data_IF_021153319443
#
_entry.id   IF_021153319443
#
_cell.length_a   1.000
_cell.length_b   1.000
_cell.length_c   1.000
_cell.angle_alpha   90.00
_cell.angle_beta   90.00
_cell.angle_gamma   90.00
#
_symmetry.space_group_name_H-M   'P 1'
#
loop_
_entity.id
_entity.type
_entity.pdbx_description
1 polymer ?
#
# COMPACT_ATOMS: atom_id res chain seq x y z
N UNK A 1 1.81 -22.94 17.82
CA UNK A 1 2.53 -21.45 18.90
C UNK A 1 2.97 -20.83 17.73
N UNK A 2 3.42 -19.41 17.63
CA UNK A 2 4.16 -18.33 16.48
C UNK A 2 5.36 -19.03 16.73
N UNK A 3 6.43 -18.46 16.27
CA UNK A 3 8.14 -18.80 16.00
C UNK A 3 8.14 -17.11 15.53
N UNK A 4 9.48 -16.66 16.19
CA UNK A 4 10.28 -15.49 15.65
C UNK A 4 11.82 -15.77 15.20
N UNK A 5 11.49 -14.90 13.47
CA UNK A 5 13.22 -15.26 13.08
C UNK A 5 13.58 -13.40 12.56
N UNK A 6 15.18 -13.91 12.92
CA UNK A 6 15.21 -12.46 12.60
C UNK A 6 16.44 -12.96 11.66
N UNK A 7 16.90 -12.33 10.29
CA UNK A 7 17.69 -12.67 9.16
C UNK A 7 18.34 -11.18 9.16
N UNK A 8 19.61 -11.15 8.97
CA UNK A 8 20.43 -9.86 8.55
C UNK A 8 21.67 -9.82 8.40
N UNK A 9 22.39 -9.54 7.66
CA UNK A 9 24.25 -9.89 7.17
C UNK A 9 25.16 -9.57 8.43
N UNK A 10 25.67 -10.98 8.40
CA UNK A 10 26.83 -10.63 9.88
C UNK A 10 27.96 -11.51 9.10
N UNK A 11 29.17 -11.61 9.63
CA UNK A 11 30.46 -12.36 10.12
C UNK A 11 29.97 -13.99 10.39
N UNK A 12 28.97 -13.95 11.49
CA UNK A 12 28.97 -15.18 12.08
C UNK A 12 27.17 -15.23 12.20
N UNK A 13 26.93 -16.16 11.67
CA UNK A 13 25.49 -16.47 11.78
C UNK A 13 24.95 -17.69 12.77
N UNK A 14 23.73 -17.53 12.81
CA UNK A 14 23.34 -18.52 14.15
C UNK A 14 23.86 -20.43 13.60
N UNK A 15 23.77 -20.66 12.47
CA UNK A 15 24.32 -21.75 12.07
C UNK A 15 25.80 -21.78 11.75
N UNK A 16 26.79 -22.33 12.58
CA UNK A 16 28.10 -22.54 12.40
C UNK A 16 27.94 -22.64 10.91
N UNK A 17 29.02 -22.01 10.29
CA UNK A 17 29.83 -21.59 8.82
C UNK A 17 29.29 -20.65 8.07
N UNK A 18 28.06 -19.70 8.11
CA UNK A 18 27.16 -19.22 7.79
C UNK A 18 26.92 -17.63 8.50
N UNK A 19 27.30 -17.25 7.07
CA UNK A 19 27.87 -15.69 7.13
C UNK A 19 27.07 -14.75 5.80
N UNK A 20 26.99 -13.09 5.78
CA UNK A 20 26.58 -12.79 5.23
C UNK A 20 25.05 -12.74 5.53
N UNK A 21 23.84 -12.67 5.04
CA UNK A 21 22.34 -12.92 4.99
C UNK A 21 22.06 -14.18 5.43
N UNK A 22 22.07 -14.12 6.90
CA UNK A 22 21.98 -15.34 7.57
C UNK A 22 21.04 -14.98 8.64
N UNK A 23 20.29 -16.18 9.12
CA UNK A 23 19.80 -15.72 10.46
C UNK A 23 20.69 -16.07 11.65
N UNK A 24 19.79 -14.70 12.43
CA UNK A 24 20.83 -14.10 13.79
C UNK A 24 19.89 -14.68 14.76
N UNK A 25 18.36 -14.60 14.77
CA UNK A 25 17.66 -15.07 16.02
C UNK A 25 16.32 -15.66 15.24
N UNK A 26 16.67 -16.83 16.34
CA UNK A 26 15.42 -17.53 15.72
C UNK A 26 14.61 -18.86 17.26
N UNK A 27 13.47 -18.43 16.97
CA UNK A 27 12.30 -19.55 18.41
C UNK A 27 13.07 -20.94 18.01
N UNK A 28 13.57 -21.94 19.05
CA UNK A 28 13.55 -23.22 19.16
C UNK A 28 12.35 -23.66 18.74
N UNK A 29 12.73 -24.92 17.69
CA UNK A 29 11.50 -25.89 17.26
C UNK A 29 10.83 -25.35 16.00
N UNK A 30 11.44 -24.07 15.29
CA UNK A 30 10.60 -24.16 14.10
C UNK A 30 11.41 -24.42 12.82
N UNK A 31 11.09 -25.44 12.31
CA UNK A 31 11.60 -26.31 11.15
C UNK A 31 12.60 -25.81 10.54
N UNK A 32 14.23 -26.53 9.87
CA UNK A 32 15.16 -25.87 9.79
C UNK A 32 14.74 -25.30 8.13
N UNK A 33 14.50 -26.25 7.63
CA UNK A 33 13.45 -25.95 5.93
C UNK A 33 13.21 -24.75 5.83
N UNK A 34 11.82 -24.05 6.85
CA UNK A 34 11.46 -23.02 6.59
C UNK A 34 12.45 -21.99 5.86
N UNK A 35 13.24 -22.01 7.09
CA UNK A 35 14.42 -20.63 6.38
C UNK A 35 14.69 -20.53 4.91
N UNK A 36 14.95 -21.66 4.01
CA UNK A 36 14.84 -21.18 2.77
C UNK A 36 13.71 -21.02 1.76
N UNK A 37 12.60 -20.94 2.53
CA UNK A 37 11.28 -20.73 2.16
C UNK A 37 10.90 -18.69 2.73
N UNK A 38 12.01 -18.40 3.44
CA UNK A 38 11.38 -17.19 4.15
C UNK A 38 12.93 -16.19 2.85
N UNK A 39 13.54 -16.65 3.07
CA UNK A 39 15.06 -16.30 2.14
C UNK A 39 14.39 -15.17 0.91
N UNK A 40 13.25 -14.93 0.12
CA UNK A 40 12.93 -14.82 -0.74
C UNK A 40 11.78 -13.63 -0.23
N UNK A 41 11.25 -13.79 1.17
CA UNK A 41 10.68 -12.18 1.87
C UNK A 41 11.47 -11.27 2.28
N UNK A 42 12.92 -12.02 2.60
CA UNK A 42 13.87 -10.93 3.37
C UNK A 42 13.99 -9.79 2.15
N UNK A 43 13.71 -9.88 1.16
CA UNK A 43 14.00 -8.57 -0.10
C UNK A 43 13.25 -7.57 0.12
N UNK A 44 14.29 -6.45 0.37
CA UNK A 44 14.09 -5.45 0.10
C UNK A 44 14.13 -4.29 -0.61
N UNK A 45 13.12 -3.56 -1.46
CA UNK A 45 13.75 -2.60 -2.26
C UNK A 45 13.35 -1.21 -1.90
N UNK A 46 14.52 -0.53 -1.51
CA UNK A 46 14.77 0.91 -1.12
C UNK A 46 13.85 2.07 -2.07
N UNK A 47 13.82 2.00 -3.08
CA UNK A 47 13.22 2.82 -3.97
C UNK A 47 11.91 3.19 -3.51
N UNK A 48 10.94 1.67 -3.45
CA UNK A 48 9.15 1.55 -3.75
C UNK A 48 9.08 1.79 -1.84
N UNK A 49 10.07 1.65 -1.29
CA UNK A 49 10.35 1.46 0.32
C UNK A 49 10.38 3.30 0.67
N UNK A 50 11.18 3.78 -0.14
CA UNK A 50 11.39 5.09 0.86
C UNK A 50 12.24 5.20 1.63
N UNK A 51 13.04 4.84 1.54
CA UNK A 51 14.02 4.15 3.08
C UNK A 51 13.00 4.23 4.12
N UNK A 52 11.76 3.83 4.09
CA UNK A 52 10.48 3.60 5.20
C UNK A 52 10.66 1.89 5.58
N UNK A 53 10.66 1.29 6.89
CA UNK A 53 10.53 -0.43 6.75
C UNK A 53 9.07 -0.71 6.36
N UNK A 54 9.23 -1.60 5.29
CA UNK A 54 8.22 -2.43 4.38
C UNK A 54 7.70 -3.96 5.63
N UNK A 55 6.39 -3.63 5.18
CA UNK A 55 5.48 -5.34 6.05
C UNK A 55 4.69 -5.47 5.24
N UNK A 56 4.42 -6.46 5.73
CA UNK A 56 3.99 -8.06 4.89
C UNK A 56 2.87 -8.43 5.61
N UNK A 57 2.29 -8.83 5.26
CA UNK A 57 1.57 -10.54 5.25
C UNK A 57 1.42 -11.37 4.24
N UNK A 58 2.07 -12.71 4.80
CA UNK A 58 2.05 -13.73 3.30
C UNK A 58 1.43 -15.06 3.87
N UNK A 59 1.63 -16.21 3.11
CA UNK A 59 1.45 -17.63 3.53
C UNK A 59 2.38 -18.30 2.70
N UNK A 60 3.40 -18.62 2.78
CA UNK A 60 4.20 -20.17 2.76
C UNK A 60 3.79 -21.65 2.90
N UNK A 61 4.05 -22.66 1.50
CA UNK A 61 3.68 -24.39 1.97
C UNK A 61 4.90 -24.66 2.46
N UNK A 62 4.76 -25.45 3.38
CA UNK A 62 5.73 -26.60 3.51
C UNK A 62 5.05 -27.75 4.34
N UNK A 63 5.71 -28.84 4.18
CA UNK A 63 5.04 -30.19 4.29
C UNK A 63 3.44 -30.27 4.49
N UNK A 64 3.30 -29.76 3.17
CA UNK A 64 1.55 -29.62 2.57
C UNK A 64 0.62 -29.15 2.79
N UNK A 65 1.09 -27.85 3.98
CA UNK A 65 0.19 -27.32 4.80
C UNK A 65 0.86 -25.70 4.68
N UNK A 66 0.09 -24.49 4.79
CA UNK A 66 0.00 -23.22 5.01
C UNK A 66 0.51 -23.07 6.62
N UNK A 67 1.62 -21.95 6.06
CA UNK A 67 2.28 -21.41 7.30
C UNK A 67 2.14 -19.87 7.03
N UNK A 68 1.56 -18.84 7.98
CA UNK A 68 1.48 -17.53 7.97
C UNK A 68 2.55 -16.56 7.94
N UNK A 69 3.13 -16.01 7.59
CA UNK A 69 4.37 -15.05 7.72
C UNK A 69 3.95 -13.76 7.45
N UNK A 70 4.03 -12.96 8.74
CA UNK A 70 4.31 -11.51 9.27
C UNK A 70 5.70 -10.91 9.31
N UNK A 71 5.65 -9.98 7.97
CA UNK A 71 7.37 -9.50 8.06
C UNK A 71 7.47 -8.26 8.24
N UNK A 72 8.89 -7.62 8.92
CA UNK A 72 8.96 -6.36 8.67
C UNK A 72 10.52 -5.92 7.95
N UNK A 73 10.67 -5.70 7.12
CA UNK A 73 11.97 -5.29 6.59
C UNK A 73 12.50 -4.20 6.39
N UNK A 74 13.86 -3.63 6.83
CA UNK A 74 14.36 -2.50 6.71
C UNK A 74 16.15 -2.16 6.18
N UNK A 75 16.00 -0.87 6.09
CA UNK A 75 17.51 -0.89 6.21
C UNK A 75 18.22 -1.04 7.61
N UNK A 76 19.71 -1.78 7.53
CA UNK A 76 19.78 -2.15 8.48
C UNK A 76 21.58 -1.17 8.48
N UNK A 77 21.88 -0.25 7.76
CA UNK A 77 23.20 0.62 7.41
C UNK A 77 24.22 -0.07 6.11
N UNK A 78 25.49 -0.37 6.49
CA UNK A 78 26.08 -1.05 6.03
C UNK A 78 26.65 -2.64 6.78
N UNK A 79 26.63 -3.57 6.37
CA UNK A 79 27.16 -4.82 6.68
C UNK A 79 28.84 -5.00 6.87
N UNK A 80 29.15 -6.02 7.60
CA UNK A 80 30.82 -6.26 7.81
C UNK A 80 31.76 -6.19 6.65
N UNK A 81 31.05 -6.30 5.66
CA UNK A 81 31.70 -6.15 4.09
C UNK A 81 31.71 -4.63 3.91
N UNK A 82 30.98 -3.61 4.55
CA UNK A 82 30.99 -2.40 3.52
C UNK A 82 29.60 -2.08 2.37
N UNK A 83 28.77 -3.17 2.14
CA UNK A 83 27.76 -3.54 1.53
C UNK A 83 26.56 -3.21 2.20
N UNK A 84 25.39 -2.70 1.47
CA UNK A 84 24.12 -1.86 2.31
C UNK A 84 23.54 -3.21 3.00
N UNK A 85 22.92 -3.05 4.10
CA UNK A 85 22.50 -4.22 4.88
C UNK A 85 20.90 -4.20 4.95
N UNK A 86 20.35 -4.91 4.98
CA UNK A 86 18.88 -5.04 5.62
C UNK A 86 18.79 -6.17 6.63
N UNK A 87 17.99 -5.64 7.42
CA UNK A 87 16.79 -6.95 8.34
C UNK A 87 15.92 -6.82 7.88
N UNK A 88 15.52 -8.16 8.17
CA UNK A 88 14.18 -8.56 7.98
C UNK A 88 13.69 -9.46 9.65
N UNK A 89 12.66 -9.45 9.93
CA UNK A 89 12.10 -9.61 11.02
C UNK A 89 10.98 -10.26 10.39
N UNK A 90 11.05 -11.76 10.69
CA UNK A 90 9.61 -12.56 10.50
C UNK A 90 8.36 -13.04 12.36
N UNK A 91 7.65 -13.50 11.87
CA UNK A 91 6.74 -13.80 12.77
C UNK A 91 6.09 -15.02 11.81
N UNK A 92 6.23 -16.27 11.91
CA UNK A 92 5.55 -17.20 11.51
C UNK A 92 4.19 -17.80 12.50
N UNK A 93 3.27 -18.32 11.63
CA UNK A 93 2.10 -18.94 12.27
C UNK A 93 2.00 -19.88 11.81
N UNK A 94 2.14 -21.18 12.48
CA UNK A 94 2.17 -22.58 12.24
C UNK A 94 0.70 -23.02 11.62
N UNK A 95 0.69 -23.78 11.62
CA UNK A 95 -1.30 -24.19 11.01
C UNK A 95 -1.90 -24.49 11.66
N UNK A 96 -1.59 -24.64 12.50
CA UNK A 96 -2.07 -24.85 14.06
C UNK A 96 -3.18 -23.45 14.45
N UNK A 97 -2.15 -22.21 14.65
CA UNK A 97 -2.21 -21.11 14.65
C UNK A 97 -3.06 -19.84 13.81
N UNK A 98 -3.34 -20.24 12.66
CA UNK A 98 -3.92 -19.75 11.54
C UNK A 98 -5.35 -19.34 11.84
N UNK A 99 -6.08 -19.94 12.59
CA UNK A 99 -7.32 -20.24 13.00
C UNK A 99 -7.84 -18.79 13.92
N UNK A 100 -6.72 -18.80 15.59
CA UNK A 100 -6.30 -17.85 16.40
C UNK A 100 -5.51 -16.46 15.87
N UNK A 101 -4.63 -16.67 15.51
CA UNK A 101 -3.90 -15.77 15.59
C UNK A 101 -3.92 -14.76 14.34
N UNK A 102 -4.45 -13.51 14.44
CA UNK A 102 -5.19 -12.25 13.85
C UNK A 102 -3.58 -11.70 13.13
N UNK A 103 -2.94 -11.88 11.88
CA UNK A 103 -2.02 -10.89 10.99
C UNK A 103 -2.02 -9.61 11.37
N UNK A 104 -3.32 -8.53 11.59
CA UNK A 104 -3.64 -6.91 11.22
C UNK A 104 -3.17 -6.96 12.65
N UNK A 105 -3.88 -7.94 13.97
CA UNK A 105 -3.15 -7.40 15.62
C UNK A 105 -1.56 -7.70 15.36
N UNK A 106 -1.10 -9.02 15.12
CA UNK A 106 0.29 -9.10 15.19
C UNK A 106 1.18 -7.87 14.72
N UNK A 107 0.36 -7.27 13.27
CA UNK A 107 1.63 -6.13 12.33
C UNK A 107 1.15 -4.92 13.57
N UNK A 108 -0.15 -4.79 14.18
CA UNK A 108 -0.45 -3.21 15.00
C UNK A 108 0.34 -3.35 16.07
N UNK A 109 0.53 -4.95 17.04
CA UNK A 109 1.03 -4.88 18.63
C UNK A 109 2.08 -5.50 18.41
N UNK A 110 2.98 -5.66 17.34
CA UNK A 110 4.46 -6.22 17.73
C UNK A 110 5.61 -5.24 17.44
N UNK A 111 6.78 -5.60 18.18
CA UNK A 111 7.45 -4.76 18.32
C UNK A 111 8.73 -5.26 17.82
N UNK A 112 8.56 -5.06 15.85
CA UNK A 112 9.45 -5.49 15.47
C UNK A 112 11.33 -4.99 15.58
N UNK A 113 12.20 -4.88 15.09
CA UNK A 113 13.06 -4.53 15.21
C UNK A 113 13.84 -3.98 14.06
N UNK A 114 14.79 -2.95 14.69
CA UNK A 114 15.43 -1.95 13.37
C UNK A 114 16.72 -2.28 13.58
N UNK A 115 17.54 -3.25 14.52
CA UNK A 115 18.66 -3.47 14.33
C UNK A 115 19.08 -4.87 14.74
N UNK A 116 19.92 -5.28 14.65
CA UNK A 116 20.29 -6.67 15.30
C UNK A 116 21.54 -6.19 15.97
N UNK A 117 22.23 -6.03 17.37
CA UNK A 117 23.38 -5.54 17.73
C UNK A 117 23.89 -7.09 18.33
N UNK A 118 22.80 -7.97 18.68
CA UNK A 118 23.54 -8.84 20.10
C UNK A 118 24.26 -10.02 19.61
N UNK A 119 24.31 -10.83 20.24
CA UNK A 119 25.13 -12.43 19.88
C UNK A 119 23.95 -13.16 18.82
N UNK A 120 24.09 -14.06 17.88
CA UNK A 120 23.18 -14.84 17.23
C UNK A 120 22.65 -15.92 18.57
N UNK A 121 21.41 -16.07 18.58
CA UNK A 121 21.36 -17.31 19.28
C UNK A 121 20.00 -17.36 19.30
N UNK A 122 19.39 -18.71 19.76
CA UNK A 122 18.04 -19.56 19.88
C UNK A 122 17.27 -18.54 20.74
N UNK A 123 16.13 -18.50 20.47
CA UNK A 123 14.46 -17.80 21.72
C UNK A 123 13.83 -18.96 22.37
N UNK A 124 14.33 -19.52 23.46
CA UNK A 124 13.64 -20.55 24.57
C UNK A 124 12.15 -20.02 24.66
N UNK A 125 11.41 -18.60 24.29
CA UNK A 125 10.23 -18.33 24.21
C UNK A 125 9.78 -17.76 23.23
N UNK A 126 8.46 -17.74 23.56
CA UNK A 126 7.58 -17.79 22.38
C UNK A 126 7.15 -16.04 22.16
N UNK A 127 7.36 -15.50 20.80
CA UNK A 127 7.19 -14.06 20.57
C UNK A 127 5.82 -13.41 20.96
N UNK A 128 5.87 -12.69 21.95
CA UNK A 128 4.77 -12.02 22.81
C UNK A 128 3.92 -11.39 21.85
N UNK A 129 3.16 -11.72 21.37
CA UNK A 129 1.85 -11.43 20.72
C UNK A 129 0.82 -10.40 21.33
N UNK A 130 0.70 -9.56 21.70
CA UNK A 130 -0.44 -8.23 22.30
C UNK A 130 -1.31 -7.87 21.15
N UNK A 131 -2.44 -8.49 21.94
CA UNK A 131 -3.37 -7.83 20.94
C UNK A 131 -3.45 -6.51 20.54
N UNK A 132 -3.32 -5.29 19.34
CA UNK A 132 -4.12 -4.25 19.29
C UNK A 132 -5.06 -3.40 18.64
N UNK A 133 -6.38 -3.81 19.65
CA UNK A 133 -7.34 -2.98 18.81
C UNK A 133 -7.43 -1.78 18.35
N UNK A 134 -6.47 -0.71 18.44
CA UNK A 134 -6.42 0.47 17.68
C UNK A 134 -6.63 0.73 17.03
N UNK A 135 -7.72 1.56 16.08
CA UNK A 135 -8.20 1.61 14.98
C UNK A 135 -7.72 2.24 14.27
N UNK A 136 -7.20 1.80 12.87
CA UNK A 136 -6.15 2.30 11.56
C UNK A 136 -6.77 2.64 10.71
N UNK A 137 -8.64 3.48 11.01
CA UNK A 137 -9.00 3.81 9.72
C UNK A 137 -9.36 5.05 9.77
N UNK A 138 -8.53 5.91 10.56
CA UNK A 138 -8.47 7.36 10.43
C UNK A 138 -7.55 7.30 8.77
N UNK A 139 -7.03 6.55 8.57
CA UNK A 139 -5.93 6.62 7.01
C UNK A 139 -6.58 7.20 5.98
N UNK A 140 -8.01 6.54 5.73
CA UNK A 140 -9.22 6.23 4.85
C UNK A 140 -9.61 7.69 4.66
N UNK A 141 -9.73 8.79 5.72
CA UNK A 141 -9.92 10.31 5.53
C UNK A 141 -9.11 11.07 4.83
N UNK A 142 -7.48 10.80 4.60
CA UNK A 142 -6.91 11.53 3.60
C UNK A 142 -6.91 10.95 2.30
N UNK A 143 -7.68 10.05 1.46
CA UNK A 143 -7.81 8.96 1.01
C UNK A 143 -9.18 8.88 -0.19
N UNK A 144 -10.28 9.98 0.55
CA UNK A 144 -11.65 9.76 0.17
C UNK A 144 -12.02 8.64 0.84
N UNK A 145 -12.31 8.21 1.99
CA UNK A 145 -12.87 7.82 2.88
C UNK A 145 -13.17 6.49 2.72
N UNK A 146 -13.66 5.26 3.90
CA UNK A 146 -13.96 4.03 4.62
C UNK A 146 -14.18 3.44 3.57
N UNK A 147 -15.01 3.71 2.67
CA UNK A 147 -15.20 2.61 1.35
C UNK A 147 -14.47 1.91 0.53
N UNK A 148 -13.38 2.98 0.74
CA UNK A 148 -12.33 1.89 -0.27
C UNK A 148 -11.73 0.42 0.61
N UNK A 149 -11.78 0.52 2.04
CA UNK A 149 -11.32 -0.87 2.79
C UNK A 149 -12.15 -1.80 1.86
N UNK A 150 -14.05 -1.51 1.90
CA UNK A 150 -14.10 -2.83 1.55
C UNK A 150 -14.04 -3.12 0.24
N UNK A 151 -13.92 -1.81 -0.52
CA UNK A 151 -14.18 -2.62 -2.12
C UNK A 151 -12.52 -2.89 -2.45
N UNK A 152 -11.75 -2.86 -1.53
CA UNK A 152 -10.20 -3.50 -1.63
C UNK A 152 -10.39 -4.69 -1.56
N UNK A 153 -11.10 -5.19 -0.40
CA UNK A 153 -10.94 -6.34 0.59
C UNK A 153 -11.88 -7.13 -0.44
N UNK A 154 -12.95 -6.73 -0.75
CA UNK A 154 -13.90 -7.33 -2.42
C UNK A 154 -13.04 -7.65 -3.63
N UNK A 155 -12.21 -6.97 -4.05
CA UNK A 155 -11.67 -7.46 -4.70
C UNK A 155 -10.61 -8.24 -4.91
N UNK A 156 -10.24 -8.15 -3.42
CA UNK A 156 -8.91 -9.14 -3.61
C UNK A 156 -9.68 -10.73 -3.11
N UNK A 157 -10.54 -10.32 -2.27
CA UNK A 157 -11.70 -11.72 -1.88
C UNK A 157 -12.07 -12.33 -3.41
N UNK A 158 -12.34 -11.90 -4.54
CA UNK A 158 -12.36 -12.32 -5.65
C UNK A 158 -11.60 -13.12 -6.64
N UNK A 159 -9.99 -12.41 -6.05
CA UNK A 159 -9.10 -13.64 -6.57
C UNK A 159 -7.81 -12.62 -7.24
N UNK A 160 -8.59 -11.04 -7.33
CA UNK A 160 -7.51 -9.77 -8.32
C UNK A 160 -6.49 -9.71 -7.45
N UNK A 161 -5.48 -9.45 -8.39
CA UNK A 161 -3.94 -9.01 -7.92
C UNK A 161 -4.47 -7.29 -8.32
N UNK A 162 -3.95 -6.89 -6.92
CA UNK A 162 -4.44 -5.44 -6.25
C UNK A 162 -3.11 -4.39 -6.27
N UNK A 163 -2.93 -3.28 -7.48
CA UNK A 163 -1.57 -2.10 -6.47
C UNK A 163 -2.55 -1.51 -6.02
N UNK A 164 -2.23 -0.89 -4.68
CA UNK A 164 -2.71 0.15 -4.21
C UNK A 164 -2.35 1.22 -3.90
N UNK A 165 -2.19 2.35 -4.45
CA UNK A 165 -1.02 3.56 -4.72
C UNK A 165 -1.74 4.25 -3.82
N UNK A 166 -0.70 5.11 -2.65
CA UNK A 166 -1.61 5.82 -1.37
C UNK A 166 -0.15 6.99 -1.97
N UNK A 167 -0.99 8.50 -1.24
CA UNK A 167 0.24 9.38 -0.85
C UNK A 167 1.58 9.30 -0.03
N UNK A 168 2.70 9.78 -0.27
CA UNK A 168 3.85 9.31 0.39
C UNK A 168 3.78 10.01 2.10
N UNK A 169 3.13 10.83 2.57
CA UNK A 169 2.40 11.32 3.58
C UNK A 169 1.66 10.56 4.32
N UNK A 170 0.87 9.15 3.65
CA UNK A 170 0.69 7.98 4.69
C UNK A 170 1.17 7.03 4.81
N UNK A 171 1.01 6.13 5.66
CA UNK A 171 2.01 5.64 6.46
C UNK A 171 1.34 3.94 5.55
N UNK A 172 2.26 3.32 5.11
CA UNK A 172 2.15 2.19 4.32
C UNK A 172 1.41 1.28 5.30
N UNK A 173 2.00 0.90 6.38
CA UNK A 173 1.80 -0.24 7.78
C UNK A 173 0.68 0.04 8.11
N UNK A 174 0.26 1.17 8.34
CA UNK A 174 -1.41 1.31 8.65
C UNK A 174 -2.75 1.41 7.66
N UNK A 175 -2.01 1.28 6.43
CA UNK A 175 -2.69 1.18 5.75
C UNK A 175 -2.87 -0.72 5.26
N UNK A 176 -1.85 -1.40 5.07
CA UNK A 176 -2.03 -2.58 5.38
C UNK A 176 -2.51 -3.37 6.32
N UNK A 177 -2.41 -2.80 7.60
CA UNK A 177 -3.11 -3.43 8.48
C UNK A 177 -4.88 -3.07 8.41
N UNK A 178 -4.87 -2.19 8.16
CA UNK A 178 -6.53 -1.78 7.75
C UNK A 178 -7.19 -2.81 6.66
N UNK A 179 -6.57 -2.44 5.50
CA UNK A 179 -6.68 -3.42 4.41
C UNK A 179 -7.18 -4.75 5.25
N UNK A 180 -6.20 -5.43 5.69
CA UNK A 180 -6.51 -6.66 6.26
C UNK A 180 -7.57 -6.87 7.33
N UNK A 181 -7.51 -5.72 7.90
CA UNK A 181 -9.25 -6.02 8.67
C UNK A 181 -10.66 -5.80 8.16
N UNK A 182 -10.32 -5.33 7.06
CA UNK A 182 -11.69 -5.30 5.39
C UNK A 182 -11.66 -6.56 5.60
N UNK A 183 -10.83 -7.70 5.69
CA UNK A 183 -10.95 -9.51 4.97
C UNK A 183 -11.57 -9.70 6.03
N UNK A 184 -12.19 -11.16 5.87
CA UNK A 184 -12.57 -12.02 6.94
C UNK A 184 -11.16 -12.89 7.70
N UNK A 185 -11.05 -13.01 8.82
CA UNK A 185 -9.78 -13.52 9.76
C UNK A 185 -9.14 -14.20 8.89
N UNK A 186 -10.54 -15.62 8.64
CA UNK A 186 -10.00 -16.87 8.30
C UNK A 186 -9.67 -16.88 6.77
N UNK A 187 -9.44 -15.85 6.20
CA UNK A 187 -9.07 -15.42 4.67
C UNK A 187 -7.60 -14.63 4.46
N UNK A 188 -7.38 -14.07 5.70
CA UNK A 188 -6.74 -13.21 5.80
C UNK A 188 -5.05 -13.23 5.44
N UNK A 189 -4.42 -14.66 5.66
CA UNK A 189 -3.14 -15.62 5.14
C UNK A 189 -3.19 -15.44 4.10
N UNK A 190 -4.40 -15.77 3.37
CA UNK A 190 -4.56 -16.59 1.53
C UNK A 190 -4.81 -15.03 1.20
N UNK A 191 -5.23 -14.17 1.62
CA UNK A 191 -5.17 -12.85 0.51
C UNK A 191 -3.58 -12.48 0.56
N UNK A 192 -3.09 -11.94 1.93
CA UNK A 192 -1.67 -11.33 1.94
C UNK A 192 -1.92 -10.17 1.51
N UNK A 193 -1.31 -9.64 2.35
CA UNK A 193 -1.17 -8.21 2.18
C UNK A 193 0.67 -7.47 1.63
N UNK A 194 1.44 -6.49 1.19
CA UNK A 194 2.43 -6.35 0.84
C UNK A 194 2.96 -4.94 0.95
N UNK A 195 3.79 -4.25 1.95
CA UNK A 195 4.38 -3.19 1.53
C UNK A 195 5.22 -2.75 0.67
N UNK A 196 5.50 -1.79 -0.29
CA UNK A 196 6.71 -1.55 -0.82
C UNK A 196 7.46 -2.80 -1.70
N UNK A 197 6.40 -3.50 -2.20
CA UNK A 197 6.94 -4.86 -2.85
C UNK A 197 7.06 -4.54 -4.55
N UNK A 198 8.18 -5.37 -5.45
CA UNK A 198 7.69 -5.63 -6.43
C UNK A 198 6.63 -6.55 -7.38
N UNK A 199 5.79 -6.16 -7.91
CA UNK A 199 5.02 -7.09 -8.61
C UNK A 199 5.39 -8.25 -8.78
N UNK A 200 6.54 -8.91 -9.12
CA UNK A 200 7.43 -10.06 -9.36
C UNK A 200 7.33 -10.86 -7.50
N UNK A 201 8.31 -10.49 -6.86
CA UNK A 201 8.26 -10.67 -5.54
C UNK A 201 7.23 -10.57 -4.93
N UNK A 202 5.92 -9.83 -5.03
CA UNK A 202 4.72 -10.02 -4.01
C UNK A 202 3.63 -10.95 -4.95
N UNK A 203 3.68 -11.43 -6.45
CA UNK A 203 3.16 -12.16 -6.64
C UNK A 203 3.44 -13.69 -6.83
N UNK A 204 5.04 -14.01 -6.85
CA UNK A 204 5.96 -15.25 -6.41
C UNK A 204 5.37 -16.05 -5.21
N UNK A 205 4.81 -14.77 -4.20
CA UNK A 205 4.98 -15.50 -2.80
C UNK A 205 3.43 -14.82 -2.24
N UNK A 206 2.35 -15.50 -3.10
CA UNK A 206 1.61 -15.24 -2.32
C UNK A 206 0.80 -14.34 -1.47
N UNK A 207 0.82 -13.45 -2.04
CA UNK A 207 0.07 -11.83 -1.52
C UNK A 207 -0.75 -11.67 -2.79
N UNK A 208 -2.11 -11.12 -2.78
CA UNK A 208 -2.64 -10.35 -3.69
C UNK A 208 -2.77 -8.89 -3.86
N UNK A 209 -2.45 -8.40 -3.02
CA UNK A 209 -2.08 -7.04 -2.62
C UNK A 209 -0.78 -6.06 -1.88
N UNK A 210 -0.48 -5.58 -3.24
CA UNK A 210 1.01 -4.72 -2.92
C UNK A 210 0.29 -3.23 -2.57
N UNK A 211 0.84 -2.25 -1.64
CA UNK A 211 0.80 -1.10 -1.28
C UNK A 211 1.89 -0.43 -1.79
N UNK A 212 1.90 1.02 -2.60
CA UNK A 212 3.03 1.41 -2.77
C UNK A 212 2.82 2.75 -2.66
N UNK A 213 3.67 3.74 -1.93
CA UNK A 213 3.56 4.77 -1.58
C UNK A 213 4.03 5.85 -2.50
N UNK A 214 3.53 6.26 -3.35
CA UNK A 214 3.99 7.03 -4.85
C UNK A 214 3.78 8.17 -4.79
N UNK A 215 4.49 9.10 -5.58
CA UNK A 215 4.27 10.40 -5.34
C UNK A 215 3.00 10.73 -6.60
N UNK A 216 2.44 11.66 -6.59
CA UNK A 216 1.22 12.00 -7.80
C UNK A 216 1.17 12.13 -9.18
N UNK A 217 2.82 12.66 -9.32
CA UNK A 217 3.33 12.89 -10.76
C UNK A 217 4.48 11.60 -11.02
N UNK A 218 4.84 10.36 -10.35
CA UNK A 218 5.46 9.31 -10.69
C UNK A 218 4.70 8.55 -11.70
N UNK A 219 5.65 8.55 -12.70
CA UNK A 219 5.08 7.33 -13.58
C UNK A 219 4.74 6.07 -13.23
N UNK A 220 3.78 5.55 -13.36
CA UNK A 220 3.18 4.58 -12.95
C UNK A 220 3.29 3.17 -13.72
N UNK A 221 4.08 3.69 -15.14
CA UNK A 221 4.14 2.52 -15.87
C UNK A 221 5.45 1.32 -15.94
N UNK A 222 6.25 1.45 -15.19
CA UNK A 222 7.58 0.46 -14.35
C UNK A 222 6.72 -0.04 -13.11
N UNK A 223 5.99 0.50 -12.83
CA UNK A 223 5.82 -0.04 -11.20
C UNK A 223 4.20 -0.39 -10.99
N UNK A 224 3.51 -0.77 -12.57
CA UNK A 224 2.50 -1.58 -12.58
C UNK A 224 2.59 -2.53 -13.64
N UNK A 225 2.34 -3.74 -12.97
CA UNK A 225 2.19 -5.49 -13.66
C UNK A 225 0.93 -5.26 -14.36
N UNK A 226 0.99 -5.90 -16.04
CA UNK A 226 -0.06 -6.53 -16.43
C UNK A 226 -1.35 -7.68 -15.86
N UNK A 227 -2.43 -7.18 -15.74
CA UNK A 227 -3.05 -8.08 -15.22
C UNK A 227 -3.46 -7.39 -13.50
N UNK A 228 -2.52 -6.63 -13.26
CA UNK A 228 -3.00 -5.54 -11.96
C UNK A 228 -4.14 -5.32 -12.02
N UNK A 229 -5.14 -4.92 -11.14
CA UNK A 229 -6.24 -4.01 -11.03
C UNK A 229 -5.37 -2.83 -9.99
N UNK A 230 -5.48 -1.86 -10.65
CA UNK A 230 -4.77 -0.58 -9.57
C UNK A 230 -5.94 0.21 -9.03
N UNK A 231 -5.64 0.40 -7.91
CA UNK A 231 -6.80 1.48 -7.02
C UNK A 231 -5.55 2.61 -6.57
N UNK A 232 -5.60 3.54 -7.32
CA UNK A 232 -4.89 4.79 -7.33
C UNK A 232 -5.93 5.95 -6.14
N UNK A 233 -4.97 5.61 -4.92
CA UNK A 233 -5.43 6.89 -3.82
C UNK A 233 -4.66 8.06 -3.73
N UNK A 234 -3.55 8.29 -4.64
CA UNK A 234 -2.46 9.50 -4.31
C UNK A 234 -3.41 10.59 -4.53
N UNK A 235 -4.84 10.52 -5.44
CA UNK A 235 -5.86 11.73 -5.45
C UNK A 235 -6.81 11.02 -5.01
N UNK A 236 -7.65 12.12 -4.02
CA UNK A 236 -8.53 12.65 -3.18
C UNK A 236 -9.73 11.87 -4.11
N UNK A 237 -10.23 10.78 -4.08
CA UNK A 237 -11.18 9.75 -5.03
C UNK A 237 -12.54 9.24 -4.07
N UNK A 238 -13.13 9.65 -4.78
CA UNK A 238 -14.34 8.91 -3.53
C UNK A 238 -14.56 7.34 -4.09
N UNK A 239 -15.30 6.63 -3.57
CA UNK A 239 -15.05 5.05 -3.52
C UNK A 239 -16.15 4.93 -4.32
N UNK A 240 -16.02 4.04 -5.61
CA UNK A 240 -17.45 3.26 -6.79
C UNK A 240 -18.05 2.53 -5.78
N UNK A 241 -19.94 3.03 -5.93
CA UNK A 241 -20.82 3.13 -5.44
C UNK A 241 -20.71 0.90 -5.90
N UNK A 242 -21.70 0.61 -4.78
CA UNK A 242 -21.61 -1.10 -4.81
C UNK A 242 -22.16 -1.45 -6.07
N UNK A 243 -22.89 -0.43 -7.01
CA UNK A 243 -23.63 -0.66 -7.87
C UNK A 243 -22.70 -0.32 -9.15
N UNK A 244 -21.17 0.01 -9.69
CA UNK A 244 -20.56 0.24 -10.16
C UNK A 244 -20.16 -1.16 -10.97
N UNK A 245 -20.21 -0.85 -12.18
CA UNK A 245 -19.84 -2.15 -13.04
C UNK A 245 -18.53 -2.00 -13.00
N UNK A 246 -17.42 -3.11 -12.50
CA UNK A 246 -16.12 -2.68 -13.02
C UNK A 246 -15.39 -2.52 -14.55
N UNK A 247 -15.16 -1.57 -15.24
CA UNK A 247 -14.62 -1.60 -16.29
C UNK A 247 -13.55 -2.37 -17.05
N UNK A 248 -13.40 -3.80 -17.11
CA UNK A 248 -11.89 -4.36 -17.38
C UNK A 248 -11.65 -4.15 -19.06
N UNK A 249 -10.50 -3.15 -18.68
CA UNK A 249 -10.30 -2.40 -20.40
C UNK A 249 -11.58 -1.94 -21.39
N UNK A 250 -11.76 -2.41 -22.54
CA UNK A 250 -12.72 -2.03 -23.43
C UNK A 250 -13.94 -3.07 -23.15
N UNK A 251 -14.07 -4.01 -22.42
CA UNK A 251 -15.28 -5.19 -22.21
C UNK A 251 -15.71 -4.57 -20.76
N UNK A 252 -16.81 -4.87 -20.90
CA UNK A 252 -17.56 -4.53 -19.35
C UNK A 252 -17.58 -6.05 -18.87
N UNK A 253 -16.99 -6.38 -17.48
CA UNK A 253 -17.42 -7.83 -16.63
C UNK A 253 -17.89 -7.31 -16.15
N UNK A 254 -19.51 -7.87 -16.00
CA UNK A 254 -20.89 -7.65 -15.11
C UNK A 254 -19.89 -8.06 -14.04
N UNK A 255 -19.41 -7.84 -12.72
CA UNK A 255 -19.17 -8.31 -11.35
C UNK A 255 -20.68 -8.03 -10.45
N UNK A 256 -21.38 -8.99 -10.59
CA UNK A 256 -22.80 -8.81 -9.52
C UNK A 256 -22.25 -9.45 -8.23
N UNK A 257 -22.25 -8.27 -7.46
CA UNK A 257 -21.96 -8.36 -6.12
C UNK A 257 -23.70 -9.19 -5.20
N UNK A 258 -24.21 -9.48 -5.66
CA UNK A 258 -25.23 -9.78 -5.28
C UNK A 258 -25.26 -11.49 -4.87
N UNK A 259 -24.57 -12.20 -5.43
CA UNK A 259 -24.52 -13.78 -5.39
C UNK A 259 -23.29 -14.11 -4.47
N UNK A 260 -23.11 -13.18 -2.95
CA UNK A 260 -22.41 -14.35 -2.42
C UNK A 260 -23.33 -15.06 -1.54
N UNK A 261 -24.31 -16.44 -1.83
CA UNK A 261 -24.60 -17.47 -1.09
C UNK A 261 -24.04 -18.59 -1.51
N UNK A 262 -23.50 -19.67 -0.81
CA UNK A 262 -22.84 -20.73 -1.54
C UNK A 262 -23.85 -21.89 -1.85
N UNK A 263 -23.53 -21.60 -3.84
CA UNK A 263 -24.44 -22.66 -4.64
C UNK A 263 -23.33 -23.14 -5.42
N UNK A 264 -22.89 -24.56 -5.01
CA UNK A 264 -22.29 -25.37 -6.32
C UNK A 264 -23.02 -25.62 -7.32
N UNK A 265 -21.55 -25.21 -8.17
CA UNK A 265 -21.83 -25.61 -9.49
C UNK A 265 -20.51 -25.81 -10.52
N UNK A 266 -20.64 -27.09 -11.13
CA UNK A 266 -19.16 -27.10 -12.23
C UNK A 266 -19.08 -26.20 -13.45
N UNK A 267 -17.90 -25.71 -13.38
CA UNK A 267 -17.40 -25.10 -14.74
C UNK A 267 -17.09 -26.02 -15.41
N UNK A 268 -17.29 -26.23 -16.97
CA UNK A 268 -16.44 -26.48 -18.14
C UNK A 268 -16.16 -25.48 -18.77
N UNK A 269 -15.00 -25.79 -18.90
CA UNK A 269 -13.59 -24.77 -19.66
C UNK A 269 -14.15 -24.62 -21.04
N UNK A 270 -13.46 -23.16 -21.96
CA UNK A 270 -13.11 -23.08 -22.93
C UNK A 270 -12.95 -21.56 -23.03
N UNK A 271 -11.68 -21.14 -23.37
CA UNK A 271 -11.19 -20.08 -24.25
C UNK A 271 -11.46 -19.03 -23.83
N UNK A 272 -10.23 -18.01 -23.65
CA UNK A 272 -9.83 -16.97 -24.14
C UNK A 272 -8.48 -15.92 -23.78
N UNK A 273 -7.48 -16.59 -24.96
CA UNK A 273 -6.25 -15.11 -24.66
C UNK A 273 -6.74 -13.80 -25.28
N UNK A 274 -6.98 -13.14 -24.44
CA UNK A 274 -6.47 -11.21 -25.37
C UNK A 274 -6.24 -10.46 -23.87
N UNK A 275 -5.75 -9.57 -24.21
CA UNK A 275 -5.28 -7.96 -23.79
C UNK A 275 -4.23 -8.05 -22.39
N UNK A 276 -2.97 -8.06 -22.73
CA UNK A 276 -2.03 -7.76 -21.49
C UNK A 276 -1.75 -5.98 -21.13
N UNK A 277 -2.83 -5.74 -20.67
CA UNK A 277 -2.58 -4.09 -20.44
C UNK A 277 -3.46 -4.17 -19.08
N UNK A 278 -2.66 -3.48 -18.44
CA UNK A 278 -3.05 -2.88 -16.87
C UNK A 278 -4.42 -2.27 -16.60
N UNK A 279 -5.43 -2.80 -15.68
CA UNK A 279 -6.41 -2.29 -15.42
C UNK A 279 -6.55 -1.24 -14.36
N UNK A 280 -6.72 0.25 -15.15
CA UNK A 280 -6.70 1.10 -14.57
C UNK A 280 -8.02 1.71 -13.99
N UNK A 281 -8.25 1.51 -12.80
CA UNK A 281 -9.60 2.30 -12.15
C UNK A 281 -9.30 3.80 -11.77
N UNK A 282 -8.97 4.29 -13.09
CA UNK A 282 -9.08 5.70 -12.66
C UNK A 282 -10.73 6.66 -12.70
N UNK A 283 -11.10 6.77 -11.33
CA UNK A 283 -12.38 7.70 -11.55
C UNK A 283 -12.09 9.14 -11.64
N UNK A 284 -12.18 9.76 -12.75
CA UNK A 284 -12.13 11.06 -13.44
C UNK A 284 -13.51 11.73 -13.31
N UNK A 285 -13.49 12.59 -12.27
CA UNK A 285 -14.93 13.44 -12.45
C UNK A 285 -14.98 14.20 -13.83
N UNK A 286 -16.12 13.99 -14.78
CA UNK A 286 -16.55 14.81 -15.40
C UNK A 286 -17.07 16.13 -14.39
N UNK A 287 -16.75 17.24 -14.58
CA UNK A 287 -17.83 18.11 -13.74
C UNK A 287 -18.77 18.29 -15.05
N UNK A 288 -19.88 17.90 -15.11
CA UNK A 288 -21.15 18.13 -15.53
C UNK A 288 -20.99 20.19 -14.95
N UNK A 289 -20.50 20.86 -16.19
CA UNK A 289 -20.77 22.04 -16.52
C UNK A 289 -22.74 22.57 -16.54
N UNK A 290 -23.10 23.08 -15.52
CA UNK A 290 -24.50 23.14 -15.43
C UNK A 290 -24.92 24.00 -16.79
N UNK A 291 -25.02 23.80 -18.18
CA UNK A 291 -25.82 24.36 -19.28
C UNK A 291 -27.28 24.98 -18.46
N UNK A 292 -27.46 26.46 -19.02
CA UNK A 292 -28.55 27.22 -18.10
C UNK A 292 -29.98 26.73 -18.28
N UNK A 293 -30.41 27.63 -17.62
CA UNK A 293 -32.15 28.19 -17.91
C UNK A 293 -32.08 29.52 -17.73
N UNK A 294 -32.29 30.30 -18.29
CA UNK A 294 -33.08 31.49 -18.77
C UNK A 294 -34.37 31.42 -17.95
N UNK A 295 -34.70 32.45 -17.78
CA UNK A 295 -36.39 32.99 -17.70
C UNK A 295 -35.91 34.24 -16.84
N UNK A 296 -36.66 35.50 -17.68
CA UNK A 296 -37.21 36.80 -17.41
C UNK A 296 -38.69 36.26 -16.88
N UNK A 297 -38.57 37.23 -15.80
CA UNK A 297 -39.64 38.13 -15.47
C UNK A 297 -39.44 39.21 -14.17
N UNK A 298 -39.85 40.37 -14.28
CA UNK A 298 -40.16 41.31 -13.44
C UNK A 298 -41.31 42.13 -14.22
N UNK A 299 -42.23 42.83 -13.39
CA UNK A 299 -42.28 43.74 -12.71
C UNK A 299 -43.32 43.83 -11.24
N UNK A 300 -43.02 44.64 -10.56
CA UNK A 300 -43.30 46.37 -9.70
C UNK A 300 -43.59 46.02 -8.30
N UNK A 301 -43.18 46.68 -7.85
CA UNK A 301 -43.44 48.21 -6.79
C UNK A 301 -43.01 47.44 -5.72
N UNK A 302 -42.63 49.10 -4.59
CA UNK A 302 -42.44 49.31 -3.35
C UNK A 302 -41.83 49.80 -2.48
N UNK A 303 -41.19 51.07 -2.44
CA UNK A 303 -40.16 51.86 -2.07
C UNK A 303 -40.58 51.92 -0.37
N UNK A 304 -39.45 51.71 0.96
CA UNK A 304 -38.36 52.95 1.01
C UNK A 304 -37.50 53.23 2.21
N UNK A 305 -36.41 53.62 1.71
CA UNK A 305 -35.84 53.92 3.16
C UNK A 305 -35.16 53.24 4.30
N UNK A 306 -33.92 53.21 4.75
CA UNK A 306 -32.73 54.40 4.45
C UNK A 306 -31.61 52.97 4.88
N UNK A 307 -29.98 53.14 4.39
CA UNK A 307 -28.41 53.46 4.09
C UNK A 307 -28.09 53.26 6.06
N UNK A 308 -27.10 51.95 6.32
CA UNK A 308 -25.64 52.44 5.26
C UNK A 308 -25.00 50.82 5.92
N UNK A 309 -23.95 50.82 5.26
CA UNK A 309 -23.26 49.54 5.25
C UNK A 309 -21.79 50.24 5.09
N UNK A 310 -20.20 49.27 5.25
CA UNK A 310 -20.28 48.79 4.54
C UNK A 310 -19.46 47.46 4.99
N UNK A 311 -19.63 46.08 4.61
CA UNK A 311 -19.17 45.09 4.61
C UNK A 311 -17.46 45.40 3.26
N UNK A 312 -16.90 44.53 4.26
CA UNK A 312 -15.38 44.43 3.27
C UNK A 312 -15.31 43.25 2.37
N UNK A 313 -16.17 42.58 1.48
CA UNK A 313 -15.70 41.76 0.63
C UNK A 313 -14.72 42.11 -0.12
N UNK A 314 -13.89 41.35 0.04
CA UNK A 314 -12.42 41.00 -1.27
C UNK A 314 -12.53 40.57 -2.39
N UNK A 315 -12.53 41.27 -3.44
CA UNK A 315 -12.83 40.92 -4.96
C UNK A 315 -11.73 39.86 -5.24
N UNK A 316 -11.75 39.60 -6.06
CA UNK A 316 -10.74 37.94 -6.95
C UNK A 316 -10.62 39.14 -7.92
N UNK A 317 -10.27 40.17 -8.24
CA UNK A 317 -9.50 41.18 -9.22
C UNK A 317 -7.93 41.75 -8.43
N UNK A 318 -7.15 41.18 -7.48
CA UNK A 318 -5.80 41.17 -6.72
C UNK A 318 -4.95 40.18 -7.27
N UNK A 319 -5.60 39.07 -7.29
CA UNK A 319 -4.93 37.66 -7.05
C UNK A 319 -4.28 37.77 -9.11
N UNK A 320 -4.89 38.21 -9.88
CA UNK A 320 -4.44 37.94 -11.50
C UNK A 320 -3.04 39.32 -11.55
N UNK A 321 -2.53 40.00 -10.40
CA UNK A 321 -1.52 41.06 -10.41
C UNK A 321 -0.45 40.64 -9.39
N UNK A 322 -0.57 39.87 -8.87
CA UNK A 322 0.78 38.79 -8.03
C UNK A 322 1.21 37.73 -9.26
N UNK A 323 0.70 37.34 -10.17
CA UNK A 323 1.31 36.25 -10.42
C UNK A 323 1.91 36.77 -11.55
N UNK A 324 1.73 38.48 -12.22
CA UNK A 324 2.54 39.02 -13.30
C UNK A 324 3.97 39.15 -12.74
N UNK A 325 3.93 39.93 -11.39
CA UNK A 325 5.23 40.17 -10.99
C UNK A 325 6.39 38.69 -10.83
N UNK A 326 5.54 37.75 -10.67
CA UNK A 326 6.62 37.13 -9.90
C UNK A 326 7.03 35.91 -11.53
N UNK A 327 6.27 36.30 -12.33
CA UNK A 327 6.54 35.59 -13.91
C UNK A 327 7.68 37.10 -14.51
N UNK A 328 7.81 37.50 -13.88
CA UNK A 328 9.00 38.46 -14.11
C UNK A 328 10.17 39.15 -13.71
N UNK A 329 9.85 38.75 -12.33
CA UNK A 329 11.03 38.53 -11.47
C UNK A 329 12.45 37.38 -11.72
N UNK A 330 11.19 36.19 -12.47
CA UNK A 330 12.49 35.03 -13.01
C UNK A 330 12.77 34.79 -14.30
N UNK A 331 12.33 35.79 -15.09
CA UNK A 331 13.12 35.67 -16.34
C UNK A 331 14.76 36.89 -16.07
N UNK A 332 14.56 37.53 -15.46
CA UNK A 332 15.32 38.37 -15.03
C UNK A 332 16.90 38.01 -14.57
N UNK A 333 16.38 36.80 -13.43
CA UNK A 333 17.60 36.09 -12.43
C UNK A 333 17.90 34.96 -13.36
N UNK A 334 17.43 34.79 -14.36
CA UNK A 334 18.13 33.37 -15.72
C UNK A 334 18.93 33.64 -16.17
N UNK A 335 19.13 34.91 -16.48
CA UNK A 335 19.97 35.80 -17.39
C UNK A 335 21.35 36.70 -16.80
N UNK A 336 21.39 36.36 -15.49
CA UNK A 336 22.61 37.02 -14.52
C UNK A 336 23.50 36.24 -14.00
N UNK A 337 23.11 34.62 -14.08
CA UNK A 337 23.85 33.33 -13.64
C UNK A 337 24.56 32.97 -14.23
N UNK A 338 25.10 33.44 -15.54
CA UNK A 338 25.63 32.56 -16.67
C UNK A 338 27.45 33.02 -17.08
N UNK A 339 27.65 33.70 -16.32
CA UNK A 339 28.77 34.44 -15.93
C UNK A 339 29.44 34.72 -14.69
N UNK A 340 29.97 33.90 -14.09
CA UNK A 340 31.19 33.95 -13.46
C UNK A 340 31.78 32.33 -12.71
N UNK A 341 32.92 31.87 -12.93
CA UNK A 341 33.70 30.87 -12.48
C UNK A 341 34.27 29.84 -14.42
N UNK A 342 34.94 30.36 -14.68
CA UNK A 342 36.15 29.65 -15.39
C UNK A 342 37.47 30.66 -15.41
N UNK A 343 38.24 30.43 -14.36
CA UNK A 343 39.25 31.43 -14.22
C UNK A 343 40.07 30.76 -12.85
N UNK A 344 41.54 30.11 -12.98
CA UNK A 344 42.18 29.66 -12.70
C UNK A 344 42.08 28.29 -11.38
#
# INVERSE_FOLDING_TARGET
>A
MPYEVVNTSVARGLTSGHSGFCDVLRTRGLPEEITPLLAPLNFYNEKLARGKPAYGVRSIRFGGRMWGVVSRVVLNGNDYTGRQNRLAHHIIAPPSELESLCPANLLAGYSFRDAFTDLPRYLDREPEVTENEKSFDDVWECMGGKGWRSHIAALALSGSRLVVLIPPSVEGRSVVISILRGIPIDQRWQVGVVEASSAEQCWAHSALIRVLAMDANDAEGDRVWPGEVVVDLRRQSIPPSAKQELFVGKQATKLDFSAFAPTSQEMTESETEKSSQPIIVNIDFASEASEGIDDQHDPCSGENSTQSTPSFGVSKVVFKRIIVWFILGAVVGALTGFFIVNLK
#
